data_IF_134088749370
#
_entry.id   IF_134088749370
#
_cell.length_a   1.000
_cell.length_b   1.000
_cell.length_c   1.000
_cell.angle_alpha   90.00
_cell.angle_beta   90.00
_cell.angle_gamma   90.00
#
_symmetry.space_group_name_H-M   'P 1'
#
loop_
_entity.id
_entity.type
_entity.pdbx_description
1 polymer ?
#
# COMPACT_ATOMS: atom_id res chain seq x y z
N UNK A 1 -6.00 -12.64 -16.73
CA UNK A 1 -6.92 -11.41 -15.09
C UNK A 1 -5.86 -10.39 -15.57
N UNK A 2 -6.57 -9.02 -15.87
CA UNK A 2 -5.91 -8.09 -16.35
C UNK A 2 -4.43 -7.82 -15.63
N UNK A 3 -3.32 -7.31 -15.78
CA UNK A 3 -2.24 -6.78 -15.05
C UNK A 3 -2.67 -5.18 -15.15
N UNK A 4 -3.47 -4.99 -14.03
CA UNK A 4 -3.58 -3.66 -14.09
C UNK A 4 -2.62 -3.16 -12.40
N UNK A 5 -1.29 -2.60 -12.97
CA UNK A 5 -0.54 -1.53 -12.13
C UNK A 5 -1.15 -1.38 -11.02
N UNK A 6 -2.44 -0.55 -10.89
CA UNK A 6 -3.47 -0.13 -9.94
C UNK A 6 -3.83 -1.43 -9.13
N UNK A 7 -4.29 -2.22 -9.71
CA UNK A 7 -4.55 -3.53 -8.36
C UNK A 7 -3.76 -4.06 -7.79
N UNK A 8 -2.46 -4.37 -8.30
CA UNK A 8 -1.11 -4.85 -7.80
C UNK A 8 -1.09 -3.72 -6.50
N UNK A 9 -0.99 -2.43 -7.20
CA UNK A 9 -0.21 -1.30 -5.94
C UNK A 9 -1.64 -1.42 -5.03
N UNK A 10 -1.98 -1.35 -5.20
CA UNK A 10 -3.40 -1.81 -3.94
C UNK A 10 -3.37 -2.44 -3.02
N UNK A 11 -3.28 -3.62 -3.53
CA UNK A 11 -2.94 -4.93 -3.04
C UNK A 11 -1.88 -5.11 -2.13
N UNK A 12 -1.15 -4.34 -2.97
CA UNK A 12 0.28 -4.19 -2.05
C UNK A 12 0.24 -3.45 -0.92
N UNK A 13 -0.32 -2.18 -0.84
CA UNK A 13 -0.39 -1.49 -0.23
C UNK A 13 -1.69 -1.68 1.30
N UNK A 14 -2.45 -2.53 0.65
CA UNK A 14 -3.75 -3.31 1.73
C UNK A 14 -3.03 -4.26 2.58
N UNK A 15 -2.11 -4.81 1.72
CA UNK A 15 -1.07 -6.46 2.21
C UNK A 15 -0.19 -5.28 3.39
N UNK A 16 0.31 -4.63 2.97
CA UNK A 16 1.18 -4.02 4.02
C UNK A 16 0.56 -3.38 5.12
N UNK A 17 -0.77 -2.40 4.97
CA UNK A 17 -1.53 -2.23 6.17
C UNK A 17 -1.99 -2.65 6.83
N UNK A 18 -2.59 -4.30 6.43
CA UNK A 18 -2.84 -5.43 7.16
C UNK A 18 -2.08 -5.73 8.17
N UNK A 19 -0.59 -5.70 7.52
CA UNK A 19 0.26 -6.54 8.21
C UNK A 19 0.95 -5.90 8.93
N UNK A 20 0.87 -3.95 9.23
CA UNK A 20 1.02 -3.34 10.16
C UNK A 20 0.43 -3.01 11.32
N UNK A 21 -0.89 -3.32 10.73
CA UNK A 21 -2.16 -3.08 11.47
C UNK A 21 -1.89 -4.11 12.93
N UNK A 22 -1.41 -5.61 11.87
CA UNK A 22 -1.86 -6.90 13.14
C UNK A 22 -0.83 -6.75 14.03
N UNK A 23 0.63 -6.06 13.40
CA UNK A 23 2.20 -6.11 14.26
C UNK A 23 1.67 -5.17 15.75
N UNK A 24 1.14 -4.28 15.05
CA UNK A 24 0.46 -2.87 15.77
C UNK A 24 -0.96 -3.62 17.08
N UNK A 25 -1.22 -4.39 16.52
CA UNK A 25 -2.57 -5.10 17.49
C UNK A 25 -2.11 -5.55 18.59
N UNK A 26 -0.90 -7.09 17.93
CA UNK A 26 0.07 -7.33 18.94
C UNK A 26 0.48 -6.99 19.72
N UNK A 27 1.26 -5.81 19.14
CA UNK A 27 2.26 -5.13 20.58
C UNK A 27 0.93 -3.98 21.69
N UNK A 28 0.01 -3.48 20.67
CA UNK A 28 -0.98 -3.01 21.62
C UNK A 28 -1.24 -3.84 22.70
N UNK A 29 -2.01 -4.95 22.08
CA UNK A 29 -2.39 -6.05 23.22
C UNK A 29 -1.41 -6.74 24.14
N UNK A 30 -0.61 -6.77 23.97
CA UNK A 30 0.80 -7.53 24.52
C UNK A 30 0.70 -6.34 25.96
N UNK A 31 1.12 -4.93 25.74
CA UNK A 31 1.35 -4.32 26.40
C UNK A 31 0.07 -3.69 27.19
N UNK A 32 -0.96 -3.42 27.15
CA UNK A 32 -2.08 -3.32 28.01
C UNK A 32 -2.15 -4.89 28.36
N UNK A 33 -1.96 -5.83 28.39
CA UNK A 33 -2.18 -6.96 29.29
C UNK A 33 -0.84 -6.67 30.32
N UNK A 34 0.51 -6.44 29.84
CA UNK A 34 1.26 -6.42 30.73
C UNK A 34 0.64 -5.26 31.36
N UNK A 35 0.67 -3.97 31.43
CA UNK A 35 0.28 -2.82 31.99
C UNK A 35 -1.13 -3.70 32.91
N UNK A 36 -1.83 -4.54 32.66
CA UNK A 36 -2.74 -4.69 33.71
C UNK A 36 -1.82 -5.60 34.84
N UNK A 37 -1.14 -6.30 34.45
CA UNK A 37 -0.06 -7.64 35.31
C UNK A 37 0.53 -5.99 36.37
N UNK A 38 1.11 -5.03 35.70
CA UNK A 38 1.76 -4.03 37.02
C UNK A 38 1.16 -3.41 37.47
N UNK A 39 -0.34 -3.43 37.47
CA UNK A 39 -1.33 -2.59 37.97
C UNK A 39 -1.81 -3.24 39.44
N UNK A 40 -1.72 -4.70 39.02
CA UNK A 40 -2.15 -5.79 39.91
C UNK A 40 -0.65 -5.53 41.07
N UNK A 41 0.53 -5.59 40.18
CA UNK A 41 1.57 -5.85 41.61
C UNK A 41 1.69 -4.69 42.54
N UNK A 42 1.31 -3.34 41.79
CA UNK A 42 1.18 -2.31 42.91
C UNK A 42 0.09 -1.94 43.25
N UNK A 43 -0.78 -2.66 43.61
CA UNK A 43 -1.58 -3.16 44.53
C UNK A 43 -1.45 -3.78 45.45
N UNK A 44 -0.74 -4.90 45.46
CA UNK A 44 0.19 -5.86 46.61
C UNK A 44 1.00 -5.09 47.12
N UNK A 45 2.09 -4.20 46.58
CA UNK A 45 2.61 -3.56 47.37
C UNK A 45 2.42 -2.37 48.39
N UNK A 46 1.31 -1.47 47.41
CA UNK A 46 0.32 -0.92 48.59
C UNK A 46 -0.50 -1.41 49.62
N UNK A 47 -0.77 -2.37 49.63
CA UNK A 47 -1.44 -2.96 50.56
C UNK A 47 -0.34 -3.49 51.74
N UNK A 48 0.16 -3.86 51.48
CA UNK A 48 1.58 -4.52 52.38
C UNK A 48 2.29 -3.44 52.78
N UNK A 49 2.38 -2.11 51.98
CA UNK A 49 2.92 -0.91 52.91
C UNK A 49 2.13 -0.44 53.50
N UNK A 50 0.92 -0.23 53.44
CA UNK A 50 -0.20 0.16 54.36
C UNK A 50 -0.24 -0.55 55.44
N UNK A 51 -0.10 -1.84 55.52
CA UNK A 51 0.00 -2.96 56.80
C UNK A 51 1.57 -2.68 57.50
N UNK A 52 2.53 -2.70 56.69
CA UNK A 52 3.85 -2.11 57.64
C UNK A 52 3.92 -0.75 58.35
N UNK A 53 2.77 0.19 57.34
CA UNK A 53 3.08 1.37 58.26
C UNK A 53 2.11 1.73 59.30
N UNK A 54 0.72 1.04 59.44
CA UNK A 54 -0.23 0.93 60.54
C UNK A 54 -0.21 -0.07 61.45
N UNK A 55 0.88 -0.90 61.59
CA UNK A 55 1.38 -2.09 62.65
C UNK A 55 0.18 -3.26 62.53
N UNK A 56 -0.90 -3.26 61.95
CA UNK A 56 -2.29 -3.71 62.08
C UNK A 56 -2.14 -5.08 62.00
N UNK A 57 -2.89 -5.18 63.55
CA UNK A 57 -3.16 -6.93 63.79
C UNK A 57 -3.58 -7.93 62.95
N UNK A 58 -2.66 -8.55 61.86
CA UNK A 58 -3.23 -9.59 60.77
C UNK A 58 -4.73 -10.68 61.12
N UNK A 59 -4.80 -10.28 62.75
CA UNK A 59 -6.31 -11.07 62.98
C UNK A 59 -7.59 -10.29 62.41
N UNK A 60 -7.35 -8.59 61.90
CA UNK A 60 -8.29 -8.17 61.54
C UNK A 60 -8.58 -8.21 59.75
N UNK A 61 -7.50 -8.64 58.88
CA UNK A 61 -7.11 -8.61 57.56
C UNK A 61 -7.84 -9.83 56.67
N UNK A 62 -8.45 -10.96 57.55
CA UNK A 62 -9.10 -11.76 56.85
C UNK A 62 -9.96 -11.63 55.69
N UNK A 63 -10.33 -11.10 55.78
CA UNK A 63 -11.15 -10.04 54.54
C UNK A 63 -11.67 -8.64 54.14
N UNK A 64 -10.42 -7.44 53.79
CA UNK A 64 -9.75 -6.48 53.56
C UNK A 64 -10.12 -6.63 52.03
N UNK A 65 -11.05 -6.14 51.93
CA UNK A 65 -12.22 -5.77 50.47
C UNK A 65 -11.28 -4.40 50.26
N UNK A 66 -10.30 -4.80 49.17
CA UNK A 66 -9.50 -3.36 48.14
C UNK A 66 -10.85 -2.26 48.15
N UNK A 67 -10.85 -0.99 48.77
CA UNK A 67 -11.67 -0.01 48.74
C UNK A 67 -11.79 0.61 46.86
N UNK A 68 -11.36 0.19 46.28
CA UNK A 68 -11.20 0.78 44.65
C UNK A 68 -11.54 -0.43 43.87
N UNK A 69 -12.18 -1.82 44.10
CA UNK A 69 -12.37 -3.00 43.38
C UNK A 69 -14.11 -2.81 43.11
N UNK A 70 -14.43 -1.57 42.36
CA UNK A 70 -15.78 -1.60 41.77
C UNK A 70 -16.95 -2.80 41.28
N UNK A 71 -15.57 -4.09 41.01
CA UNK A 71 -16.23 -5.25 40.75
C UNK A 71 -15.88 -6.12 42.41
N UNK A 72 -17.31 -6.76 42.37
CA UNK A 72 -17.35 -7.79 43.81
C UNK A 72 -16.45 -8.77 44.03
N UNK A 73 -15.36 -9.29 43.24
CA UNK A 73 -14.38 -10.22 43.69
C UNK A 73 -13.17 -10.12 44.03
N UNK A 74 -12.49 -8.88 43.82
CA UNK A 74 -10.96 -8.61 44.08
C UNK A 74 -11.24 -9.04 45.52
N UNK A 75 -11.14 -10.16 46.28
CA UNK A 75 -10.21 -10.00 47.49
C UNK A 75 -8.52 -10.15 47.63
N UNK A 76 -8.27 -9.08 48.39
CA UNK A 76 -7.29 -9.13 48.61
C UNK A 76 -6.81 -10.16 50.42
N UNK A 77 -6.08 -10.85 50.20
CA UNK A 77 -5.75 -11.64 51.55
C UNK A 77 -4.79 -11.42 52.18
N UNK A 78 -4.49 -11.16 53.54
CA UNK A 78 -3.29 -11.11 53.91
C UNK A 78 -3.33 -11.44 55.09
N UNK A 79 -1.95 -12.71 55.27
CA UNK A 79 -1.25 -13.47 56.17
C UNK A 79 0.11 -13.76 56.46
N UNK A 80 -0.34 -13.78 58.38
CA UNK A 80 1.50 -14.16 58.47
C UNK A 80 2.20 -14.95 57.70
N UNK A 81 3.49 -15.34 57.33
CA UNK A 81 3.97 -16.33 56.79
C UNK A 81 4.58 -17.13 58.40
N UNK A 82 4.57 -18.32 58.59
CA UNK A 82 5.16 -19.09 59.54
C UNK A 82 4.60 -19.10 60.83
N UNK A 83 2.84 -18.69 60.89
CA UNK A 83 1.90 -19.65 61.84
C UNK A 83 1.13 -20.53 60.99
N UNK A 84 1.41 -21.65 61.76
CA UNK A 84 0.72 -23.12 61.71
C UNK A 84 -1.35 -22.60 61.78
N UNK A 85 -1.65 -21.74 61.06
CA UNK A 85 -2.99 -22.08 61.57
C UNK A 85 -3.72 -23.11 60.63
N UNK A 86 -4.18 -24.11 61.75
CA UNK A 86 -5.17 -25.13 60.82
C UNK A 86 -5.70 -24.59 59.89
N UNK A 87 -5.94 -25.73 58.39
CA UNK A 87 -7.05 -25.02 57.83
C UNK A 87 -8.40 -25.16 58.20
N UNK A 88 -9.24 -23.36 57.82
CA UNK A 88 -10.39 -23.65 58.90
C UNK A 88 -11.50 -24.70 58.44
N UNK A 89 -12.00 -25.55 58.40
CA UNK A 89 -13.19 -26.40 57.97
C UNK A 89 -14.29 -25.32 56.77
N UNK A 90 -13.87 -24.35 56.11
CA UNK A 90 -15.21 -23.91 55.50
C UNK A 90 -15.53 -24.64 54.42
N UNK A 91 -17.18 -25.11 54.34
CA UNK A 91 -17.51 -25.25 52.89
C UNK A 91 -17.56 -25.02 52.10
N UNK A 92 -16.52 -25.09 50.59
CA UNK A 92 -16.37 -23.96 49.92
C UNK A 92 -14.90 -23.86 49.47
N UNK A 93 -15.03 -22.99 48.50
CA UNK A 93 -13.79 -22.34 47.54
C UNK A 93 -12.83 -21.68 48.09
N UNK A 94 -12.94 -21.35 49.27
CA UNK A 94 -12.99 -20.42 50.46
C UNK A 94 -12.17 -21.30 51.33
N UNK A 95 -11.14 -21.72 51.09
CA UNK A 95 -9.64 -22.81 51.82
C UNK A 95 -8.86 -21.65 52.43
N UNK A 96 -9.08 -20.92 53.53
CA UNK A 96 -8.16 -19.72 53.78
C UNK A 96 -8.09 -20.24 55.24
N UNK A 97 -6.64 -20.50 55.59
CA UNK A 97 -5.67 -19.57 55.35
C UNK A 97 -5.14 -20.31 53.45
N UNK A 98 -4.62 -19.83 53.03
CA UNK A 98 -3.88 -20.49 51.59
C UNK A 98 -2.37 -20.97 52.09
N UNK A 99 -2.31 -22.54 51.07
CA UNK A 99 -1.39 -23.21 51.81
C UNK A 99 0.16 -22.60 51.15
N UNK A 100 0.72 -21.40 51.97
CA UNK A 100 1.85 -20.97 51.55
C UNK A 100 3.06 -21.25 52.12
N UNK A 101 4.05 -21.95 51.37
CA UNK A 101 5.76 -21.91 51.97
C UNK A 101 6.06 -20.76 53.08
N UNK A 102 6.68 -21.74 54.05
CA UNK A 102 7.60 -20.58 55.07
C UNK A 102 8.69 -20.35 54.53
N UNK A 103 8.91 -21.15 53.69
CA UNK A 103 10.37 -21.09 52.86
C UNK A 103 10.43 -19.86 51.75
N UNK A 104 9.39 -19.14 51.21
CA UNK A 104 9.82 -18.74 50.28
C UNK A 104 10.32 -17.21 50.72
N UNK A 105 10.95 -16.51 49.79
CA UNK A 105 11.69 -15.23 49.70
C UNK A 105 10.39 -13.91 49.36
N UNK A 106 11.55 -13.02 50.00
CA UNK A 106 10.48 -12.27 49.60
C UNK A 106 10.92 -11.28 48.39
N UNK A 107 9.52 -10.78 48.12
CA UNK A 107 9.07 -10.69 46.32
C UNK A 107 8.31 -11.02 45.58
N UNK A 108 7.87 -10.60 43.87
CA UNK A 108 6.27 -11.41 43.87
C UNK A 108 6.60 -12.46 43.41
N UNK A 109 5.40 -13.30 43.40
CA UNK A 109 5.47 -15.16 42.63
C UNK A 109 4.01 -15.24 42.64
N UNK A 110 4.17 -16.21 41.47
CA UNK A 110 2.34 -16.79 41.56
C UNK A 110 2.36 -18.51 41.60
N UNK A 111 1.35 -18.35 42.09
CA UNK A 111 0.67 -19.62 43.18
C UNK A 111 -0.26 -20.26 42.35
N UNK A 112 -0.55 -21.48 42.68
CA UNK A 112 -1.72 -21.87 42.21
C UNK A 112 -2.45 -23.14 43.86
N UNK A 113 -3.29 -22.63 44.22
CA UNK A 113 -3.86 -22.74 45.45
C UNK A 113 -5.61 -23.15 45.24
N UNK A 114 -6.14 -24.35 45.30
CA UNK A 114 -7.33 -24.79 44.91
C UNK A 114 -7.56 -25.06 43.45
N UNK A 115 -6.89 -24.83 42.59
CA UNK A 115 -6.95 -24.61 41.14
C UNK A 115 -7.20 -23.43 40.50
N UNK A 116 -7.54 -22.64 41.34
CA UNK A 116 -7.05 -21.23 41.01
C UNK A 116 -5.35 -20.69 41.08
N UNK A 117 -4.71 -19.81 40.83
CA UNK A 117 -4.03 -19.31 40.35
C UNK A 117 -3.76 -17.58 41.27
N UNK A 118 -3.08 -17.13 42.56
CA UNK A 118 -2.63 -16.22 43.00
C UNK A 118 -1.43 -15.44 42.78
N UNK A 119 -1.37 -14.31 42.60
CA UNK A 119 -0.41 -13.29 42.53
C UNK A 119 -0.34 -13.01 43.73
N UNK A 120 1.16 -13.33 45.01
CA UNK A 120 1.37 -13.44 46.07
C UNK A 120 2.74 -12.46 46.06
N UNK A 121 2.78 -11.49 46.82
CA UNK A 121 3.55 -10.31 47.46
C UNK A 121 3.83 -10.97 48.92
N UNK A 122 5.44 -11.35 49.10
CA UNK A 122 6.06 -11.47 50.58
C UNK A 122 6.91 -10.48 50.78
N UNK A 123 6.61 -10.26 51.76
CA UNK A 123 7.57 -9.02 52.47
C UNK A 123 7.82 -8.68 54.00
N UNK A 124 8.73 -9.02 54.29
CA UNK A 124 9.07 -8.76 55.79
C UNK A 124 9.38 -6.97 56.20
N UNK A 125 8.09 -7.25 57.13
CA UNK A 125 7.42 -5.65 57.79
C UNK A 125 9.14 -5.10 58.95
N UNK A 126 8.70 -4.47 59.29
CA UNK A 126 9.90 -3.39 59.51
C UNK A 126 9.81 -4.41 61.52
N UNK A 127 8.75 -4.34 61.67
CA UNK A 127 8.58 -5.50 62.87
C UNK A 127 9.13 -6.98 63.28
N UNK A 128 10.12 -7.09 61.90
CA UNK A 128 10.47 -8.45 61.61
C UNK A 128 9.32 -9.75 61.01
N UNK A 129 8.15 -9.09 61.06
CA UNK A 129 7.27 -9.94 60.72
C UNK A 129 7.17 -10.29 59.20
N UNK A 130 7.02 -11.82 58.83
CA UNK A 130 6.88 -11.86 57.47
C UNK A 130 5.49 -12.03 56.84
N UNK A 131 4.95 -11.15 56.26
CA UNK A 131 3.84 -11.53 55.57
C UNK A 131 3.77 -11.64 53.87
N UNK A 132 2.37 -12.37 53.60
CA UNK A 132 2.11 -12.95 52.66
C UNK A 132 0.61 -11.80 52.27
N UNK A 133 0.56 -11.06 51.03
CA UNK A 133 -0.47 -10.41 50.30
C UNK A 133 -0.94 -11.16 49.11
N UNK A 134 -2.02 -11.80 49.11
CA UNK A 134 -2.18 -12.67 47.89
C UNK A 134 -3.42 -12.04 47.35
N UNK A 135 -3.51 -12.42 45.88
CA UNK A 135 -4.50 -11.60 45.38
C UNK A 135 -5.16 -13.05 44.12
N UNK A 136 -6.41 -13.15 43.99
CA UNK A 136 -6.36 -14.43 42.74
C UNK A 136 -6.12 -13.77 41.20
N UNK A 137 -5.89 -14.18 40.32
CA UNK A 137 -5.85 -13.65 38.99
C UNK A 137 -5.80 -13.96 38.37
N UNK A 138 -7.13 -15.35 38.04
CA UNK A 138 -7.73 -15.91 36.91
C UNK A 138 -9.22 -14.71 36.45
N UNK A 139 -9.76 -14.18 37.30
CA UNK A 139 -10.64 -13.16 37.48
C UNK A 139 -9.98 -11.73 36.70
N UNK A 140 -8.77 -12.04 36.95
CA UNK A 140 -7.48 -10.39 36.32
C UNK A 140 -7.06 -10.86 35.32
N UNK A 141 -7.15 -11.64 34.76
CA UNK A 141 -6.41 -12.02 33.55
C UNK A 141 -7.79 -11.66 32.40
N UNK A 142 -9.16 -12.11 32.61
CA UNK A 142 -10.58 -11.75 31.55
C UNK A 142 -10.39 -10.50 31.99
N UNK A 143 -10.28 -9.53 33.03
CA UNK A 143 -10.73 -8.39 32.99
C UNK A 143 -9.04 -7.32 32.28
N UNK A 144 -8.19 -8.40 32.37
CA UNK A 144 -7.39 -7.57 31.65
C UNK A 144 -7.55 -7.72 29.85
N UNK A 145 -7.60 -9.30 29.47
CA UNK A 145 -8.11 -9.47 28.16
C UNK A 145 -9.01 -8.66 27.85
N UNK A 146 -10.18 -8.33 28.28
CA UNK A 146 -11.34 -7.42 28.23
C UNK A 146 -11.00 -5.97 27.91
N UNK A 147 -10.03 -5.62 28.70
CA UNK A 147 -8.99 -4.62 28.99
C UNK A 147 -8.45 -4.14 27.42
N UNK A 148 -7.46 -5.26 27.69
CA UNK A 148 -6.70 -5.36 26.17
C UNK A 148 -7.55 -5.07 25.01
N UNK A 149 -8.54 -5.93 24.39
CA UNK A 149 -9.45 -6.14 23.77
C UNK A 149 -9.85 -4.73 23.58
N UNK A 150 -10.61 -4.14 24.23
CA UNK A 150 -10.98 -2.11 24.43
C UNK A 150 -10.29 -1.07 23.89
N UNK A 151 -8.04 -1.62 24.03
CA UNK A 151 -7.27 -0.87 23.68
C UNK A 151 -7.37 -1.10 22.10
N UNK A 152 -7.52 -2.25 21.52
CA UNK A 152 -7.45 -2.87 20.41
C UNK A 152 -8.58 -2.44 19.12
N UNK A 153 -9.72 -2.38 19.69
CA UNK A 153 -11.00 -2.15 19.20
C UNK A 153 -11.05 -0.48 18.19
N UNK A 154 -10.20 0.43 18.65
CA UNK A 154 -10.15 1.37 17.68
C UNK A 154 -9.37 1.13 16.45
N UNK A 155 -7.91 0.80 17.09
CA UNK A 155 -7.44 -0.13 15.70
C UNK A 155 -7.49 -0.39 14.84
N UNK A 156 -8.91 -1.61 15.20
CA UNK A 156 -9.31 -2.25 14.38
C UNK A 156 -10.79 -1.59 13.48
N UNK A 157 -11.36 -0.76 13.98
CA UNK A 157 -12.32 0.14 13.24
C UNK A 157 -11.26 1.23 12.11
N UNK A 158 -10.36 1.70 12.27
CA UNK A 158 -9.73 2.35 11.66
C UNK A 158 -8.75 2.23 10.65
N UNK A 159 -8.69 0.96 10.69
CA UNK A 159 -8.36 -0.62 9.25
C UNK A 159 -9.04 -0.01 7.88
N UNK A 160 -10.30 -0.31 8.02
CA UNK A 160 -11.19 -0.27 6.96
C UNK A 160 -11.00 1.08 6.61
N UNK A 161 -11.49 2.00 7.26
CA UNK A 161 -11.63 3.37 7.16
C UNK A 161 -10.15 3.89 5.93
N UNK A 162 -8.70 2.87 6.53
CA UNK A 162 -7.85 3.66 5.95
C UNK A 162 -7.84 2.59 4.45
N UNK A 163 -7.88 1.69 4.46
CA UNK A 163 -7.86 0.51 3.29
C UNK A 163 -9.08 1.51 2.33
N UNK A 164 -10.34 1.93 2.71
CA UNK A 164 -11.12 2.62 1.88
C UNK A 164 -10.51 3.97 1.42
N UNK A 165 -9.72 4.78 2.03
CA UNK A 165 -8.89 6.09 1.97
C UNK A 165 -8.22 6.05 0.79
N UNK A 166 -7.61 5.07 1.15
CA UNK A 166 -6.18 4.26 0.58
C UNK A 166 -6.63 3.62 -1.12
N UNK A 167 -7.58 2.60 -1.10
CA UNK A 167 -7.86 2.76 -2.29
C UNK A 167 -9.00 3.93 -3.26
N UNK A 168 -9.63 4.84 -2.65
CA UNK A 168 -9.89 6.26 -3.49
C UNK A 168 -8.81 6.90 -3.62
N UNK A 169 -7.75 6.95 -2.67
CA UNK A 169 -6.83 8.07 -2.99
C UNK A 169 -5.88 7.45 -4.55
N UNK A 170 -5.64 6.11 -4.32
CA UNK A 170 -5.07 5.17 -5.83
C UNK A 170 -6.03 5.45 -6.97
N UNK A 171 -6.72 5.41 -6.71
CA UNK A 171 -8.05 5.77 -7.93
C UNK A 171 -7.82 6.70 -8.65
N UNK A 172 -8.10 8.15 -7.91
CA UNK A 172 -7.97 9.49 -8.09
C UNK A 172 -6.46 9.65 -8.59
N UNK A 173 -5.44 9.26 -8.39
CA UNK A 173 -4.56 9.62 -9.03
C UNK A 173 -3.78 8.73 -9.94
N UNK A 174 -4.41 7.65 -10.11
CA UNK A 174 -4.45 6.75 -11.76
C UNK A 174 -5.43 7.32 -12.63
N UNK A 175 -6.31 8.45 -12.65
CA UNK A 175 -7.20 8.52 -13.17
C UNK A 175 -6.83 9.85 -14.72
N UNK A 176 -6.00 10.45 -14.47
CA UNK A 176 -5.80 11.59 -15.78
C UNK A 176 -4.95 10.31 -16.68
N UNK A 177 -4.04 9.45 -16.06
CA UNK A 177 -3.47 8.61 -17.12
C UNK A 177 -4.77 7.35 -17.50
N UNK A 178 -5.35 7.23 -17.11
CA UNK A 178 -6.21 6.74 -17.68
C UNK A 178 -6.84 7.33 -18.90
N UNK A 179 -7.44 8.68 -18.73
CA UNK A 179 -7.96 9.83 -19.45
C UNK A 179 -7.08 10.26 -20.62
N UNK A 180 -5.74 9.85 -20.67
CA UNK A 180 -4.56 10.38 -21.15
C UNK A 180 -4.83 8.96 -22.30
N UNK A 181 -4.31 7.99 -21.86
CA UNK A 181 -4.29 6.95 -22.78
C UNK A 181 -5.41 6.58 -23.72
N UNK A 182 -6.83 7.13 -23.38
CA UNK A 182 -8.08 7.32 -24.40
C UNK A 182 -8.17 8.22 -25.17
N UNK A 183 -7.80 9.27 -24.62
CA UNK A 183 -7.19 10.71 -25.19
C UNK A 183 -6.37 10.28 -26.79
N UNK A 184 -4.88 9.76 -26.34
CA UNK A 184 -3.90 9.28 -27.78
C UNK A 184 -4.50 7.82 -28.35
N UNK A 185 -6.00 6.80 -27.51
CA UNK A 185 -6.05 6.11 -28.63
C UNK A 185 -7.12 6.22 -29.33
N UNK A 186 -8.25 7.36 -29.60
CA UNK A 186 -8.70 8.09 -30.17
C UNK A 186 -8.61 9.05 -31.31
N UNK A 187 -7.20 9.00 -30.94
CA UNK A 187 -6.77 10.47 -31.86
C UNK A 187 -6.41 9.73 -33.55
N UNK A 188 -7.04 10.23 -34.49
CA UNK A 188 -6.63 9.82 -35.86
C UNK A 188 -4.99 9.85 -36.32
N UNK A 189 -4.82 9.61 -37.32
CA UNK A 189 -3.10 9.01 -37.91
C UNK A 189 -3.02 10.99 -38.10
N UNK A 190 -3.74 11.09 -38.34
CA UNK A 190 -4.01 12.89 -39.42
C UNK A 190 -3.70 14.27 -38.09
N UNK A 191 -3.77 13.34 -37.07
CA UNK A 191 -4.02 15.08 -35.89
C UNK A 191 -2.83 14.47 -35.13
N UNK A 192 -1.48 15.39 -35.75
CA UNK A 192 -0.25 15.53 -34.49
C UNK A 192 -0.31 16.63 -34.01
N UNK A 193 -1.56 17.05 -33.07
CA UNK A 193 -1.34 18.32 -32.64
C UNK A 193 -0.36 17.89 -30.97
N UNK A 194 0.38 18.64 -30.59
CA UNK A 194 0.93 18.34 -29.21
C UNK A 194 0.27 18.44 -28.18
N UNK A 195 0.37 16.98 -27.00
CA UNK A 195 -0.47 16.41 -26.03
C UNK A 195 -0.36 17.42 -25.13
N UNK A 196 -1.85 17.91 -24.53
CA UNK A 196 -1.46 19.17 -23.45
C UNK A 196 -1.19 18.58 -21.73
N UNK A 197 -0.09 19.29 -21.20
CA UNK A 197 0.91 18.41 -20.18
C UNK A 197 0.04 19.38 -18.84
N UNK A 198 -0.91 20.56 -18.92
CA UNK A 198 -0.57 20.95 -17.90
C UNK A 198 -1.28 20.85 -16.37
N UNK A 199 -2.08 19.84 -16.42
CA UNK A 199 -3.16 18.92 -15.87
C UNK A 199 -2.47 17.64 -14.87
N UNK A 200 -1.16 17.36 -15.53
CA UNK A 200 -0.88 16.00 -15.51
C UNK A 200 0.13 16.16 -14.12
N UNK A 201 0.47 14.50 -13.27
CA UNK A 201 1.78 14.77 -12.20
C UNK A 201 2.97 15.04 -13.57
N UNK A 202 3.94 15.36 -12.06
CA UNK A 202 4.99 15.74 -12.56
C UNK A 202 6.16 14.46 -12.98
N UNK A 203 5.41 13.39 -12.47
CA UNK A 203 6.42 12.11 -12.65
C UNK A 203 5.67 11.38 -14.18
N UNK A 204 4.52 12.01 -14.87
CA UNK A 204 3.94 12.07 -16.16
C UNK A 204 4.48 12.58 -17.33
N UNK A 205 5.05 13.98 -17.16
CA UNK A 205 5.55 15.04 -17.59
C UNK A 205 6.57 14.98 -19.01
N UNK A 206 7.96 13.93 -17.91
CA UNK A 206 8.67 13.30 -18.84
C UNK A 206 8.63 12.58 -20.15
N UNK A 207 7.45 12.11 -19.91
CA UNK A 207 6.81 11.10 -20.61
C UNK A 207 5.74 11.51 -21.67
N UNK A 208 5.06 12.48 -21.83
CA UNK A 208 4.57 13.44 -22.37
C UNK A 208 5.28 14.49 -22.98
N UNK A 209 6.39 14.71 -22.97
CA UNK A 209 7.37 15.54 -23.32
C UNK A 209 8.28 15.06 -24.94
N UNK A 210 8.66 13.25 -24.08
CA UNK A 210 9.26 12.32 -25.38
C UNK A 210 7.85 11.85 -26.36
N UNK A 211 7.06 11.54 -26.02
CA UNK A 211 5.64 11.69 -26.94
C UNK A 211 6.16 12.77 -27.78
N UNK A 212 5.30 14.17 -27.59
CA UNK A 212 5.34 15.41 -28.34
C UNK A 212 6.80 15.52 -28.95
N UNK A 213 7.60 15.11 -28.65
CA UNK A 213 9.45 15.44 -28.95
C UNK A 213 9.18 14.41 -30.61
N UNK A 214 8.47 13.14 -30.60
CA UNK A 214 8.75 12.31 -31.29
C UNK A 214 7.33 12.58 -32.07
N UNK A 215 6.22 12.81 -31.79
CA UNK A 215 5.18 13.21 -32.85
C UNK A 215 6.03 14.65 -33.38
N UNK A 216 6.53 15.64 -33.41
CA UNK A 216 6.88 16.74 -33.52
C UNK A 216 8.19 16.19 -34.82
N UNK A 217 9.10 15.04 -34.61
CA UNK A 217 10.01 14.55 -35.36
C UNK A 217 9.29 13.66 -36.52
N UNK A 218 8.50 12.80 -36.26
CA UNK A 218 7.68 12.53 -37.18
C UNK A 218 7.09 13.17 -38.03
N UNK A 219 6.11 14.95 -37.61
CA UNK A 219 5.51 15.67 -38.51
C UNK A 219 6.48 16.49 -39.22
N UNK A 220 7.86 16.64 -38.71
CA UNK A 220 8.83 17.18 -39.59
C UNK A 220 9.18 16.82 -40.72
N UNK A 221 9.36 14.87 -40.43
CA UNK A 221 10.39 13.66 -41.99
C UNK A 221 9.44 13.90 -42.77
N UNK A 222 7.68 13.49 -42.47
CA UNK A 222 6.87 13.54 -43.30
C UNK A 222 6.56 14.84 -44.17
N UNK A 223 7.01 15.63 -43.78
CA UNK A 223 6.75 17.56 -44.28
C UNK A 223 8.24 17.38 -45.18
N UNK A 224 9.11 16.91 -44.64
CA UNK A 224 10.38 16.87 -45.72
C UNK A 224 10.36 15.94 -47.01
N UNK A 225 9.64 14.98 -46.36
CA UNK A 225 9.29 13.90 -47.87
C UNK A 225 8.11 13.95 -48.97
N UNK A 226 7.35 14.83 -48.25
CA UNK A 226 6.71 15.58 -49.38
C UNK A 226 7.06 16.49 -50.15
N UNK A 227 7.97 17.38 -49.55
CA UNK A 227 8.94 18.24 -50.25
C UNK A 227 9.85 17.79 -51.11
N UNK A 228 10.35 16.88 -50.59
CA UNK A 228 11.20 15.91 -51.41
C UNK A 228 10.44 15.55 -52.85
N UNK A 229 9.63 14.70 -52.68
CA UNK A 229 8.37 14.00 -53.83
C UNK A 229 8.19 15.67 -54.40
N UNK A 230 7.88 16.37 -54.09
CA UNK A 230 7.07 17.31 -54.66
C UNK A 230 8.32 17.85 -55.73
N UNK A 231 9.49 18.17 -55.12
CA UNK A 231 10.67 18.90 -55.97
C UNK A 231 11.18 17.38 -56.88
N UNK A 232 11.12 16.51 -56.97
CA UNK A 232 11.51 14.98 -57.75
C UNK A 232 10.28 15.15 -59.06
N UNK A 233 8.98 16.02 -58.52
CA UNK A 233 8.05 15.54 -59.86
C UNK A 233 9.02 16.60 -60.93
N UNK A 234 8.99 17.94 -59.88
CA UNK A 234 9.29 19.27 -60.82
C UNK A 234 10.54 18.59 -62.00
N UNK A 235 11.50 18.55 -61.15
CA UNK A 235 12.99 18.12 -61.70
C UNK A 235 12.80 17.20 -63.05
N UNK A 236 12.00 16.30 -62.57
CA UNK A 236 12.08 15.30 -63.63
C UNK A 236 11.00 15.58 -64.48
N UNK A 237 10.02 16.11 -64.54
CA UNK A 237 9.26 16.51 -65.83
C UNK A 237 9.95 17.75 -66.83
N UNK A 238 10.47 18.21 -66.53
CA UNK A 238 11.70 19.32 -67.05
C UNK A 238 12.69 18.56 -68.18
N UNK A 239 13.32 17.82 -67.83
CA UNK A 239 14.08 16.48 -68.78
C UNK A 239 13.10 16.03 -69.15
N UNK A 240 12.13 14.99 -69.07
CA UNK A 240 11.11 14.08 -69.77
C UNK A 240 10.30 14.87 -70.90
N UNK A 241 10.11 16.68 -70.69
CA UNK A 241 9.46 17.06 -71.60
C UNK A 241 10.47 17.52 -72.83
N UNK A 242 12.43 17.75 -72.31
CA UNK A 242 12.91 18.06 -73.49
C UNK A 242 13.01 16.81 -74.79
N UNK A 243 13.15 16.06 -73.66
CA UNK A 243 13.28 14.27 -74.47
C UNK A 243 12.22 14.09 -75.62
N UNK A 244 10.65 14.41 -75.00
CA UNK A 244 9.63 14.45 -75.79
C UNK A 244 9.74 15.66 -77.27
N UNK A 245 10.45 16.86 -76.96
CA UNK A 245 10.51 17.87 -77.96
C UNK A 245 11.56 17.83 -78.80
N UNK A 246 12.74 17.16 -77.94
CA UNK A 246 13.49 16.48 -79.16
C UNK A 246 13.38 15.27 -79.73
N UNK A 247 12.52 14.35 -79.26
CA UNK A 247 11.84 13.01 -80.25
C UNK A 247 11.40 13.92 -81.31
N UNK A 248 9.91 14.67 -81.19
CA UNK A 248 9.13 15.43 -82.43
C UNK A 248 10.01 16.36 -83.29
N UNK A 249 11.08 16.94 -82.97
CA UNK A 249 12.06 17.34 -83.73
C UNK A 249 12.52 16.29 -84.52
N UNK A 250 12.87 15.28 -83.80
CA UNK A 250 13.82 14.47 -85.05
C UNK A 250 12.67 13.72 -85.98
N UNK A 251 11.68 13.43 -85.35
CA UNK A 251 10.77 13.09 -86.40
C UNK A 251 10.17 14.03 -87.53
N UNK A 252 10.54 15.02 -87.40
CA UNK A 252 10.67 15.95 -89.04
C UNK A 252 12.16 15.48 -89.61
N UNK A 253 12.72 15.68 -89.24
CA UNK A 253 13.94 14.74 -89.93
C UNK A 253 13.74 13.91 -91.05
N UNK A 254 14.82 13.51 -92.10
CA UNK A 254 14.75 13.04 -93.24
C UNK A 254 15.47 11.60 -92.94
N UNK A 255 15.05 10.27 -92.74
CA UNK A 255 15.54 9.52 -92.27
C UNK A 255 15.17 7.95 -92.99
N UNK A 256 15.63 7.15 -92.64
CA UNK A 256 15.39 5.71 -93.29
C UNK A 256 13.68 5.05 -92.26
N UNK A 257 13.43 4.32 -93.22
CA UNK A 257 12.63 3.49 -92.73
C UNK A 257 12.68 2.42 -91.25
N UNK A 258 13.82 2.28 -91.15
CA UNK A 258 13.72 1.77 -89.56
C UNK A 258 14.37 2.61 -89.05
N UNK A 259 15.14 3.65 -89.53
CA UNK A 259 15.33 4.60 -88.54
C UNK A 259 13.80 5.43 -87.37
N UNK A 260 13.06 5.42 -88.55
CA UNK A 260 11.50 5.84 -88.34
C UNK A 260 10.47 5.51 -87.21
N UNK A 261 10.31 3.83 -87.29
CA UNK A 261 10.06 2.34 -86.84
C UNK A 261 11.04 2.78 -84.82
N UNK A 262 12.19 2.74 -85.16
CA UNK A 262 12.61 2.82 -83.87
C UNK A 262 12.34 4.48 -83.51
N UNK A 263 12.37 5.05 -83.53
CA UNK A 263 11.56 6.41 -83.22
C UNK A 263 10.21 6.61 -82.65
N UNK A 264 9.75 5.83 -83.43
CA UNK A 264 8.16 5.37 -82.91
C UNK A 264 8.14 4.53 -81.55
N UNK A 265 9.12 3.66 -81.43
CA UNK A 265 9.27 3.04 -79.97
C UNK A 265 9.48 3.76 -79.24
N UNK A 266 10.68 4.54 -79.52
CA UNK A 266 11.85 5.36 -78.21
C UNK A 266 10.43 6.41 -77.68
N UNK A 267 9.58 7.20 -78.58
CA UNK A 267 8.47 8.27 -78.49
C UNK A 267 7.69 7.60 -77.59
N UNK A 268 6.75 6.42 -77.53
CA UNK A 268 6.27 5.33 -76.97
C UNK A 268 7.05 5.33 -75.56
N UNK A 269 8.27 4.99 -75.20
CA UNK A 269 8.93 5.02 -73.76
C UNK A 269 8.98 5.89 -73.08
N UNK A 270 8.96 7.21 -73.92
CA UNK A 270 9.06 8.83 -73.16
C UNK A 270 7.66 8.91 -72.68
N UNK A 271 6.66 8.62 -73.52
CA UNK A 271 5.09 8.86 -72.95
C UNK A 271 4.90 7.90 -72.18
N UNK A 272 5.26 6.65 -72.00
CA UNK A 272 4.69 6.03 -70.65
C UNK A 272 5.97 6.24 -69.61
N UNK A 273 6.81 6.61 -69.89
CA UNK A 273 7.78 7.24 -68.59
C UNK A 273 7.19 8.81 -67.94
N UNK A 274 6.74 9.14 -68.97
CA UNK A 274 4.99 10.50 -68.36
C UNK A 274 4.41 10.13 -67.85
N UNK A 275 3.27 9.10 -68.04
CA UNK A 275 2.44 8.79 -67.66
C UNK A 275 2.59 7.94 -65.94
N UNK A 276 3.93 7.27 -65.66
CA UNK A 276 4.22 6.70 -64.89
C UNK A 276 4.47 7.57 -63.90
N UNK A 277 5.01 8.51 -64.17
CA UNK A 277 5.36 9.47 -63.27
C UNK A 277 4.28 10.16 -62.59
N UNK A 278 3.07 10.86 -63.34
CA UNK A 278 2.33 11.29 -63.14
C UNK A 278 1.18 9.87 -62.06
N UNK A 279 1.00 9.03 -62.51
CA UNK A 279 0.51 8.00 -61.77
C UNK A 279 1.06 8.11 -60.11
N UNK A 280 2.45 7.86 -60.20
CA UNK A 280 3.38 8.29 -58.77
C UNK A 280 2.98 9.03 -57.93
N UNK A 281 2.83 10.14 -58.77
CA UNK A 281 2.41 11.26 -57.65
C UNK A 281 1.40 11.87 -57.49
N UNK A 282 0.02 11.16 -58.26
CA UNK A 282 -1.18 11.01 -57.88
C UNK A 282 -1.49 10.18 -56.71
N UNK A 283 -0.44 8.79 -56.77
CA UNK A 283 -0.78 7.91 -56.06
C UNK A 283 -0.06 8.91 -54.16
N UNK A 284 1.01 9.43 -54.41
CA UNK A 284 1.70 10.29 -53.24
C UNK A 284 0.79 11.06 -52.86
N UNK A 285 -0.15 12.04 -53.58
CA UNK A 285 -0.58 12.73 -53.43
C UNK A 285 -2.43 12.81 -52.60
N UNK A 286 -2.79 11.40 -53.30
CA UNK A 286 -3.91 10.84 -52.27
C UNK A 286 -3.50 10.30 -51.20
N UNK A 287 -2.80 9.40 -51.06
CA UNK A 287 -2.10 9.03 -49.66
C UNK A 287 -1.40 10.11 -49.06
N UNK A 288 -1.69 11.44 -49.55
CA UNK A 288 -1.01 12.41 -48.48
C UNK A 288 -2.43 13.39 -48.29
N UNK A 289 -3.54 13.32 -49.08
CA UNK A 289 -5.26 14.26 -48.45
C UNK A 289 -5.52 13.63 -47.83
N UNK A 290 -6.22 14.09 -46.58
CA UNK A 290 -6.43 13.74 -44.97
C UNK A 290 -7.59 12.80 -45.34
#
# INVERSE_FOLDING_TARGET
>A
MSDSIRLRLSLWLSAAILFFAVIAGVISFGAAFDEAHELQDDVLRQVAALVDNNNLPTSEFHNLRAPQASDEEARVIVQRLGTSIPPSAGDGDDKLPLPLPVTMRDGLTTLTSGGEPYRVLVKTLRSGTRIAVAQETDVRDEIARTSAIRTVMPLVAFVPVLLIVVGWLVRRIFRPVASLSKEIDQRQYSELHAVQADHLPSEIRPFIRAINNLLSRVATSVDAQRRFVADAAHELRTPLTALSLQAERLSEAQMSVTAKERLIELRHGIERGRHMLEHLLTLSSVQAMP
#
